data_IF_516230585630
#
_entry.id   IF_516230585630
#
_cell.length_a   1.000
_cell.length_b   1.000
_cell.length_c   1.000
_cell.angle_alpha   90.00
_cell.angle_beta   90.00
_cell.angle_gamma   90.00
#
_symmetry.space_group_name_H-M   'P 1'
#
loop_
_entity.id
_entity.type
_entity.pdbx_description
1 polymer ?
#
# COMPACT_ATOMS: atom_id res chain seq x y z
N UNK A 1 8.95 -4.33 26.94
CA UNK A 1 10.19 -4.44 26.60
C UNK A 1 11.09 -5.77 26.56
N UNK A 2 11.00 -6.56 27.85
CA UNK A 2 11.74 -7.54 28.19
C UNK A 2 11.49 -8.93 27.22
N UNK A 3 9.76 -8.64 26.51
CA UNK A 3 10.05 -9.89 25.41
C UNK A 3 10.22 -9.44 24.08
N UNK A 4 11.17 -9.00 23.75
CA UNK A 4 11.93 -8.45 22.40
C UNK A 4 13.47 -9.12 22.56
N UNK A 5 13.84 -9.16 23.55
CA UNK A 5 15.35 -9.65 23.66
C UNK A 5 15.46 -11.30 23.65
N UNK A 6 14.56 -11.66 24.10
CA UNK A 6 14.55 -13.79 24.15
C UNK A 6 14.19 -13.63 22.21
N UNK A 7 14.54 -14.47 22.02
CA UNK A 7 14.63 -15.31 20.55
C UNK A 7 13.56 -15.87 20.24
N UNK A 8 13.25 -16.55 20.99
CA UNK A 8 11.59 -17.58 21.30
C UNK A 8 10.49 -16.86 21.49
N UNK A 9 10.27 -15.46 22.20
CA UNK A 9 9.56 -14.83 22.15
C UNK A 9 9.49 -13.35 21.43
N UNK A 10 10.76 -13.15 20.65
CA UNK A 10 10.81 -12.33 19.50
C UNK A 10 9.90 -12.90 18.29
N UNK A 11 10.29 -14.32 17.85
CA UNK A 11 9.79 -15.15 16.87
C UNK A 11 8.28 -15.36 16.61
N UNK A 12 7.57 -15.71 18.14
CA UNK A 12 6.37 -15.63 18.58
C UNK A 12 5.30 -14.60 17.78
N UNK A 13 6.31 -13.49 18.57
CA UNK A 13 5.78 -12.18 18.46
C UNK A 13 5.68 -11.89 17.15
N UNK A 14 6.76 -11.89 16.17
CA UNK A 14 6.67 -11.95 14.76
C UNK A 14 5.70 -12.37 14.06
N UNK A 15 5.63 -14.02 14.19
CA UNK A 15 4.42 -14.78 13.46
C UNK A 15 3.24 -14.06 14.39
N UNK A 16 2.91 -13.34 15.18
CA UNK A 16 1.67 -12.91 15.37
C UNK A 16 1.10 -11.59 14.59
N UNK A 17 2.65 -10.98 14.08
CA UNK A 17 2.28 -9.72 13.15
C UNK A 17 1.92 -10.28 12.10
N UNK A 18 2.78 -11.57 11.45
CA UNK A 18 2.58 -11.37 10.41
C UNK A 18 1.04 -11.96 9.78
N UNK A 19 0.34 -12.86 11.08
CA UNK A 19 -1.00 -13.46 11.01
C UNK A 19 -1.82 -12.60 11.11
N UNK A 20 -1.55 -11.33 11.95
CA UNK A 20 -2.69 -10.06 12.31
C UNK A 20 -2.52 -9.11 10.97
N UNK A 21 -1.41 -9.12 10.27
CA UNK A 21 -1.30 -7.62 9.56
C UNK A 21 -1.28 -7.87 8.03
N UNK A 22 -0.26 -9.46 7.58
CA UNK A 22 -0.48 -10.06 6.37
C UNK A 22 -1.48 -9.97 5.07
N UNK A 23 -3.10 -10.08 5.38
CA UNK A 23 -3.87 -9.77 4.48
C UNK A 23 -3.89 -8.16 4.51
N UNK A 24 -4.27 -7.40 5.72
CA UNK A 24 -4.44 -5.87 5.41
C UNK A 24 -3.46 -5.50 4.43
N UNK A 25 -1.98 -6.00 4.66
CA UNK A 25 -0.71 -5.50 3.62
C UNK A 25 -0.45 -5.88 2.67
N UNK A 26 -1.20 -6.87 2.32
CA UNK A 26 -0.95 -7.62 0.48
C UNK A 26 -2.07 -7.09 0.20
N UNK A 27 -3.04 -6.52 0.36
CA UNK A 27 -4.50 -5.75 -0.17
C UNK A 27 -3.77 -4.57 -0.33
N UNK A 28 -3.28 -3.94 0.69
CA UNK A 28 -2.35 -2.43 0.40
C UNK A 28 -1.32 -2.45 -0.76
N UNK A 29 -0.81 -2.83 -0.34
CA UNK A 29 0.60 -3.21 -1.61
C UNK A 29 0.03 -3.35 -2.66
N UNK A 30 -0.73 -4.67 -2.67
CA UNK A 30 -1.60 -5.01 -4.17
C UNK A 30 -2.24 -3.86 -4.80
N UNK A 31 -3.15 -2.94 -4.40
CA UNK A 31 -3.47 -1.67 -5.05
C UNK A 31 -2.35 -0.56 -5.31
N UNK A 32 -1.09 -0.73 -4.73
CA UNK A 32 -0.03 0.21 -5.10
C UNK A 32 0.30 -0.86 -6.56
N UNK A 33 1.12 -1.79 -6.35
CA UNK A 33 1.74 -1.98 -7.22
C UNK A 33 1.13 -2.93 -8.42
N UNK A 34 -0.23 -3.22 -8.03
CA UNK A 34 -1.31 -3.86 -9.11
C UNK A 34 -0.88 -5.12 -9.53
N UNK A 35 -0.41 -6.18 -9.17
CA UNK A 35 0.07 -7.71 -9.36
C UNK A 35 0.07 -8.45 -8.78
N UNK A 36 -0.14 -9.30 -8.49
CA UNK A 36 -0.26 -10.70 -7.41
C UNK A 36 1.15 -10.85 -7.12
N UNK A 37 1.32 -11.34 -8.02
CA UNK A 37 3.42 -11.52 -7.70
C UNK A 37 3.90 -10.88 -7.29
N UNK A 38 3.99 -9.76 -7.86
CA UNK A 38 4.65 -8.60 -7.44
C UNK A 38 4.66 -8.24 -5.82
N UNK A 39 3.14 -8.38 -5.36
CA UNK A 39 2.44 -7.95 -4.54
C UNK A 39 3.29 -8.84 -3.06
N UNK A 40 3.28 -10.18 -3.58
CA UNK A 40 3.61 -11.47 -3.22
C UNK A 40 5.29 -10.67 -2.82
N UNK A 41 5.92 -10.47 -3.27
CA UNK A 41 7.23 -10.14 -3.99
C UNK A 41 7.61 -9.04 -2.42
N UNK A 42 6.68 -7.71 -2.70
CA UNK A 42 7.22 -6.97 -1.91
C UNK A 42 6.57 -6.78 -0.36
N UNK A 43 5.90 -7.67 -0.19
CA UNK A 43 5.09 -7.84 0.95
C UNK A 43 6.42 -8.74 1.82
N UNK A 44 6.78 -9.93 0.97
CA UNK A 44 7.72 -10.81 1.65
C UNK A 44 9.12 -9.65 2.25
N UNK A 45 9.36 -8.94 1.15
CA UNK A 45 9.87 -8.16 1.86
C UNK A 45 10.19 -6.75 2.82
N UNK A 46 8.63 -6.83 3.10
CA UNK A 46 8.05 -5.54 3.81
C UNK A 46 8.55 -6.70 5.65
N UNK A 47 7.97 -7.83 5.51
CA UNK A 47 8.19 -8.78 7.01
C UNK A 47 9.68 -9.18 6.96
N UNK A 48 10.74 -9.15 5.84
CA UNK A 48 12.48 -9.25 6.08
C UNK A 48 12.48 -8.42 6.68
N UNK A 49 12.33 -6.50 6.46
CA UNK A 49 12.87 -5.45 6.63
C UNK A 49 12.00 -5.01 8.11
N UNK A 50 10.72 -5.24 8.18
CA UNK A 50 10.09 -5.52 9.88
C UNK A 50 11.24 -6.95 10.70
N UNK A 51 11.06 -7.85 10.25
CA UNK A 51 12.11 -8.84 11.03
C UNK A 51 13.46 -8.27 11.63
N UNK A 52 14.29 -7.70 10.83
CA UNK A 52 15.56 -6.84 10.85
C UNK A 52 15.63 -5.51 11.42
N UNK A 53 14.23 -5.13 11.30
CA UNK A 53 14.14 -3.83 12.10
C UNK A 53 13.36 -3.72 13.42
N UNK A 54 13.43 -4.80 14.13
CA UNK A 54 12.28 -5.11 14.90
C UNK A 54 12.62 -4.43 16.28
N UNK A 55 13.77 -4.36 16.78
CA UNK A 55 14.66 -4.12 17.55
C UNK A 55 14.95 -2.71 17.56
N UNK A 56 14.55 -1.65 16.18
CA UNK A 56 14.37 -0.07 16.09
C UNK A 56 13.23 0.77 16.31
N UNK A 57 12.14 -0.74 16.47
CA UNK A 57 10.49 -0.17 17.00
C UNK A 57 10.64 -0.12 18.00
N UNK A 58 10.47 1.88 18.92
CA UNK A 58 10.48 2.15 20.06
C UNK A 58 8.64 2.48 20.05
N UNK A 59 8.21 2.31 21.17
CA UNK A 59 6.53 2.47 20.66
C UNK A 59 6.19 3.59 20.87
N UNK A 60 6.77 4.86 19.96
CA UNK A 60 6.31 6.06 20.23
C UNK A 60 4.76 5.90 19.10
N UNK A 61 5.07 4.76 18.40
CA UNK A 61 4.21 4.72 17.28
C UNK A 61 3.23 3.67 17.34
N UNK A 62 1.92 3.33 16.89
CA UNK A 62 1.58 2.49 16.54
C UNK A 62 2.56 1.53 15.99
N UNK A 63 2.00 -0.02 16.44
CA UNK A 63 3.15 -1.02 15.36
C UNK A 63 2.23 -1.22 14.29
N UNK A 64 1.18 -0.74 13.95
CA UNK A 64 0.66 -0.72 12.01
C UNK A 64 0.96 0.64 11.62
N UNK A 65 1.17 1.98 11.60
CA UNK A 65 1.89 2.77 11.68
C UNK A 65 3.39 2.56 10.75
N UNK A 66 3.93 2.16 11.83
CA UNK A 66 5.31 1.14 12.00
C UNK A 66 5.41 0.27 10.70
N UNK A 67 4.34 -0.62 10.56
CA UNK A 67 4.35 -1.76 9.25
C UNK A 67 4.04 -0.90 8.06
N UNK A 68 2.93 0.02 8.49
CA UNK A 68 2.69 0.85 6.87
C UNK A 68 3.73 1.98 5.89
N UNK A 69 4.36 2.29 6.86
CA UNK A 69 5.43 3.53 6.64
C UNK A 69 6.55 2.55 5.52
N UNK A 70 6.87 1.13 6.38
CA UNK A 70 7.82 -0.05 5.45
C UNK A 70 7.35 -0.81 4.42
N UNK A 71 5.96 -0.98 4.33
CA UNK A 71 5.13 -1.33 3.16
C UNK A 71 5.08 -0.57 2.33
N UNK A 72 4.63 1.22 2.65
CA UNK A 72 4.67 2.07 1.44
C UNK A 72 6.10 2.53 0.82
N UNK A 73 7.17 2.60 1.46
CA UNK A 73 8.74 2.58 1.26
C UNK A 73 9.20 1.81 0.06
N UNK A 74 8.82 0.21 0.55
CA UNK A 74 9.10 -0.76 -0.10
C UNK A 74 8.39 -0.58 -1.79
N UNK A 75 6.81 -0.47 -1.64
CA UNK A 75 5.82 -0.61 -2.84
C UNK A 75 6.37 0.38 -3.64
N UNK A 76 6.88 1.89 -3.20
CA UNK A 76 7.21 2.67 -4.36
C UNK A 76 8.22 2.87 -4.70
N UNK A 77 9.17 1.99 -4.06
CA UNK A 77 10.33 1.63 -4.25
C UNK A 77 10.64 0.84 -5.84
N UNK A 78 9.93 -0.21 -5.53
CA UNK A 78 9.55 -1.47 -6.04
C UNK A 78 8.82 -0.65 -8.01
N UNK A 79 7.83 0.50 -7.69
CA UNK A 79 7.65 0.89 -8.37
C UNK A 79 8.07 1.82 -9.25
N UNK A 80 9.12 2.41 -8.70
CA UNK A 80 10.50 3.53 -9.17
C UNK A 80 11.45 2.46 -9.86
N UNK A 81 11.54 1.79 -9.83
CA UNK A 81 12.58 0.25 -10.12
C UNK A 81 11.80 -0.44 -11.47
N UNK A 82 10.45 -0.74 -11.28
CA UNK A 82 10.02 -1.08 -12.44
C UNK A 82 9.49 0.05 -13.90
N UNK A 83 9.57 1.80 -13.08
CA UNK A 83 9.54 2.07 -14.67
C UNK A 83 10.86 2.68 -15.22
N UNK A 84 11.70 2.43 -14.41
CA UNK A 84 13.28 2.53 -14.90
C UNK A 84 13.42 1.50 -15.63
N UNK A 85 13.36 0.19 -15.97
CA UNK A 85 12.97 -0.91 -16.21
C UNK A 85 12.18 -0.93 -17.76
N UNK A 86 10.89 -0.18 -17.61
CA UNK A 86 9.87 -0.10 -18.85
C UNK A 86 10.08 0.92 -19.98
N UNK A 87 10.91 1.79 -19.20
CA UNK A 87 11.44 2.75 -20.67
C UNK A 87 11.90 2.08 -21.51
N UNK A 88 12.10 0.66 -21.74
CA UNK A 88 13.00 -0.20 -22.41
C UNK A 88 11.72 -1.15 -23.34
N UNK A 89 10.29 -1.05 -23.35
CA UNK A 89 9.46 -1.62 -23.96
C UNK A 89 8.31 -1.22 -24.28
N UNK A 90 7.98 -1.66 -25.20
CA UNK A 90 6.67 -0.95 -25.84
C UNK A 90 5.40 -2.23 -25.70
N UNK A 91 5.37 -2.53 -24.21
CA UNK A 91 4.09 -3.21 -23.88
C UNK A 91 3.26 -2.59 -23.31
N UNK A 92 1.93 -2.73 -24.48
CA UNK A 92 0.55 -2.00 -24.50
C UNK A 92 0.02 -2.31 -23.05
N UNK A 93 0.34 -1.47 -22.36
CA UNK A 93 -0.45 -1.59 -21.38
C UNK A 93 -2.25 -2.26 -21.02
N UNK A 94 -2.40 -3.32 -20.76
CA UNK A 94 -3.54 -3.72 -20.54
C UNK A 94 -4.18 -2.98 -19.32
N UNK A 95 -5.37 -2.62 -19.17
CA UNK A 95 -6.41 -1.90 -18.44
C UNK A 95 -6.28 -2.99 -17.23
N UNK A 96 -6.10 -1.74 -15.86
CA UNK A 96 -5.88 -2.24 -14.81
C UNK A 96 -7.38 -3.13 -14.40
N UNK A 97 -8.51 -2.57 -15.15
CA UNK A 97 -9.74 -3.03 -14.39
C UNK A 97 -9.88 -4.52 -15.22
N UNK A 98 -9.34 -4.85 -16.38
CA UNK A 98 -9.28 -5.91 -16.98
C UNK A 98 -8.38 -7.15 -16.59
N UNK A 99 -7.53 -6.51 -15.89
CA UNK A 99 -6.42 -7.55 -14.96
C UNK A 99 -6.94 -8.03 -13.63
N UNK A 100 -7.38 -7.16 -13.33
CA UNK A 100 -8.20 -6.93 -11.95
C UNK A 100 -9.61 -8.19 -12.27
N UNK A 101 -10.27 -7.85 -12.57
CA UNK A 101 -11.48 -8.72 -13.38
C UNK A 101 -11.31 -10.51 -13.85
N UNK A 102 -9.94 -10.30 -14.31
CA UNK A 102 -9.19 -11.55 -14.56
C UNK A 102 -8.50 -12.29 -12.99
N UNK A 103 -8.21 -11.61 -12.53
CA UNK A 103 -7.44 -12.10 -11.96
C UNK A 103 -7.98 -12.85 -10.69
N UNK A 104 -8.12 -14.00 -9.92
CA UNK A 104 -8.58 -15.35 -9.14
C UNK A 104 -8.56 -14.72 -7.91
N UNK A 105 -7.47 -13.93 -7.22
CA UNK A 105 -7.22 -13.53 -6.45
C UNK A 105 -8.08 -12.13 -6.03
N UNK A 106 -8.72 -11.61 -6.82
CA UNK A 106 -9.92 -10.43 -6.94
C UNK A 106 -11.28 -10.88 -6.94
N UNK A 107 -12.09 -10.87 -5.46
CA UNK A 107 -13.33 -11.12 -5.52
C UNK A 107 -14.09 -9.96 -5.63
N UNK A 108 -13.84 -8.87 -6.07
CA UNK A 108 -14.24 -7.54 -6.25
C UNK A 108 -15.27 -7.26 -7.43
N UNK A 109 -16.44 -6.59 -7.29
CA UNK A 109 -17.11 -6.09 -9.06
C UNK A 109 -16.37 -5.54 -9.85
N UNK A 110 -16.71 -5.17 -10.95
CA UNK A 110 -16.08 -4.41 -11.72
C UNK A 110 -16.10 -2.57 -11.47
N UNK A 111 -16.91 -2.32 -11.06
CA UNK A 111 -17.43 -1.17 -10.78
C UNK A 111 -16.01 -1.13 -9.18
N UNK A 112 -15.87 -1.82 -8.60
CA UNK A 112 -14.59 -1.68 -7.44
C UNK A 112 -13.15 -1.99 -7.94
N UNK A 113 -12.88 -2.62 -9.18
CA UNK A 113 -11.93 -2.80 -10.18
C UNK A 113 -11.29 -0.93 -11.52
N UNK A 114 -12.62 -0.93 -11.41
CA UNK A 114 -12.71 0.37 -12.18
C UNK A 114 -11.80 1.59 -11.50
N UNK A 115 -12.55 1.53 -9.82
CA UNK A 115 -12.63 2.47 -8.61
C UNK A 115 -10.73 2.34 -8.59
N UNK A 116 -10.39 0.83 -8.46
CA UNK A 116 -8.51 0.79 -8.34
C UNK A 116 -7.73 1.35 -10.04
N UNK A 117 -8.45 1.45 -10.66
CA UNK A 117 -7.56 1.66 -12.27
C UNK A 117 -7.63 3.26 -12.79
N UNK A 118 -8.76 4.16 -11.69
CA UNK A 118 -9.09 5.35 -11.46
C UNK A 118 -7.94 5.63 -10.62
N UNK A 119 -7.46 5.31 -9.22
CA UNK A 119 -6.53 5.22 -8.32
C UNK A 119 -5.06 4.82 -8.46
N UNK A 120 -5.03 4.25 -9.38
CA UNK A 120 -3.94 3.91 -9.94
C UNK A 120 -3.14 5.30 -11.43
N UNK A 121 -4.55 5.27 -11.57
CA UNK A 121 -3.82 6.75 -12.30
C UNK A 121 -3.37 7.75 -11.62
N UNK A 122 -3.69 7.58 -10.06
CA UNK A 122 -3.37 9.32 -9.69
C UNK A 122 -1.84 9.66 -9.73
N UNK A 123 -0.95 10.46 -9.10
CA UNK A 123 0.39 10.83 -8.68
C UNK A 123 0.59 9.84 -7.65
N UNK A 124 1.31 9.80 -6.91
CA UNK A 124 2.13 8.94 -6.13
C UNK A 124 1.66 9.25 -4.41
N UNK A 125 1.65 10.03 -4.36
CA UNK A 125 1.67 11.08 -3.24
C UNK A 125 0.04 11.25 -3.18
N UNK A 126 -0.95 11.52 -4.06
CA UNK A 126 -2.44 11.40 -3.77
C UNK A 126 -3.31 9.95 -4.02
N UNK A 127 -2.39 9.09 -4.84
CA UNK A 127 -2.61 7.34 -4.54
C UNK A 127 -2.59 6.76 -3.12
N UNK A 128 -1.26 7.42 -2.71
CA UNK A 128 -1.12 6.82 -0.99
C UNK A 128 -1.77 7.24 -0.50
N UNK A 129 -1.96 8.48 -0.40
CA UNK A 129 -3.49 9.46 0.90
C UNK A 129 -4.60 8.57 0.42
N UNK A 130 -5.08 8.05 -0.69
CA UNK A 130 -6.29 7.65 -0.51
C UNK A 130 -6.15 6.67 -0.54
N UNK A 131 -5.28 6.02 -0.60
CA UNK A 131 -5.76 4.44 -0.10
C UNK A 131 -5.53 4.20 1.24
N UNK A 132 -4.63 5.16 1.77
CA UNK A 132 -4.82 5.00 3.27
C UNK A 132 -6.15 5.28 4.07
N UNK A 133 -6.82 6.50 3.22
CA UNK A 133 -7.98 7.17 4.07
C UNK A 133 -8.77 6.38 3.44
N UNK A 134 -9.02 5.80 2.23
CA UNK A 134 -10.34 4.92 2.09
C UNK A 134 -10.58 3.66 2.51
N UNK A 135 -9.55 3.00 1.85
CA UNK A 135 -9.53 1.68 1.65
C UNK A 135 -9.02 1.02 3.42
N UNK A 136 -8.04 1.92 3.79
CA UNK A 136 -7.54 1.80 5.10
C UNK A 136 -8.06 2.09 6.47
N UNK A 137 -9.15 2.12 6.19
CA UNK A 137 -9.99 4.19 7.30
C UNK A 137 -9.15 4.41 8.23
N UNK A 138 -7.76 4.64 8.07
CA UNK A 138 -6.66 5.27 8.51
C UNK A 138 -7.03 6.91 8.54
N UNK A 139 -7.00 7.04 10.08
CA UNK A 139 -7.27 8.92 10.25
C UNK A 139 -5.85 9.65 9.95
N UNK A 140 -6.41 11.09 9.26
CA UNK A 140 -5.19 11.96 9.18
C UNK A 140 -4.09 12.30 10.23
N UNK A 141 -4.26 11.76 11.00
CA UNK A 141 -3.26 12.11 12.22
C UNK A 141 -2.32 10.61 12.14
N UNK A 142 -2.68 9.34 11.91
CA UNK A 142 -1.57 8.32 11.61
C UNK A 142 -1.55 8.51 10.06
N UNK A 143 -1.88 8.83 9.43
CA UNK A 143 -0.93 8.96 8.23
C UNK A 143 -0.50 10.05 7.83
N UNK A 144 -0.61 11.03 9.06
CA UNK A 144 0.37 12.39 9.38
C UNK A 144 2.18 11.71 9.50
N UNK A 145 2.09 10.51 10.63
CA UNK A 145 3.03 10.31 11.32
C UNK A 145 4.13 9.27 10.20
N UNK A 146 2.91 8.22 9.47
CA UNK A 146 3.30 7.26 8.08
C UNK A 146 4.20 8.59 7.00
N UNK A 147 3.39 9.18 6.71
CA UNK A 147 4.07 9.71 5.54
C UNK A 147 4.66 11.22 5.61
N UNK A 148 4.99 11.65 7.33
CA UNK A 148 5.43 12.67 7.74
C UNK A 148 5.08 13.91 6.79
N UNK A 149 4.06 14.63 7.00
CA UNK A 149 3.25 15.10 6.16
C UNK A 149 2.16 16.22 6.85
N UNK A 150 1.98 16.96 6.85
CA UNK A 150 0.46 18.11 7.50
C UNK A 150 -0.77 17.16 7.71
N UNK A 151 -1.51 17.49 8.18
CA UNK A 151 -3.13 16.79 8.16
C UNK A 151 -3.61 17.44 6.94
N UNK A 152 -3.25 18.68 6.97
CA UNK A 152 -4.05 19.76 6.21
C UNK A 152 -3.41 20.03 4.91
N UNK A 153 -2.06 19.05 4.25
CA UNK A 153 -1.76 18.42 3.33
C UNK A 153 -2.34 17.42 2.99
N UNK A 154 -2.52 16.57 3.56
CA UNK A 154 -2.95 15.40 3.40
C UNK A 154 -4.56 15.37 3.13
N UNK A 155 -5.53 16.12 3.93
CA UNK A 155 -6.96 16.89 3.25
C UNK A 155 -7.02 17.44 1.87
N UNK A 156 -6.28 18.03 1.46
CA UNK A 156 -5.73 18.50 0.66
C UNK A 156 -5.73 17.82 -1.02
N UNK A 157 -4.96 17.07 -0.80
CA UNK A 157 -4.36 15.75 -1.25
C UNK A 157 -5.50 14.81 -1.52
N UNK A 158 -6.25 14.74 -0.80
CA UNK A 158 -7.41 13.58 -0.99
C UNK A 158 -8.53 13.83 -1.50
N UNK A 159 -8.80 15.35 -0.98
CA UNK A 159 -9.40 16.10 -1.67
C UNK A 159 -9.53 16.29 -3.21
N UNK A 160 -8.47 16.68 -3.65
CA UNK A 160 -7.92 16.47 -5.59
C UNK A 160 -8.01 15.11 -5.60
N UNK A 161 -7.66 13.82 -4.70
CA UNK A 161 -7.72 12.48 -5.58
C UNK A 161 -9.14 12.40 -5.80
N UNK A 162 -10.16 12.92 -4.50
CA UNK A 162 -11.74 12.40 -4.82
C UNK A 162 -12.13 12.91 -6.11
N UNK A 163 -11.68 14.57 -6.71
CA UNK A 163 -12.07 14.85 -7.62
C UNK A 163 -11.75 14.70 -9.02
N UNK A 164 -10.48 13.90 -9.02
CA UNK A 164 -9.58 13.30 -9.94
C UNK A 164 -10.53 11.72 -10.51
N UNK A 165 -11.07 11.08 -9.54
CA UNK A 165 -11.87 9.80 -9.26
C UNK A 165 -13.21 9.96 -10.30
N UNK A 166 -13.72 11.21 -9.34
CA UNK A 166 -15.14 11.38 -10.01
C UNK A 166 -14.90 11.93 -11.48
N UNK A 167 -14.23 12.69 -11.63
CA UNK A 167 -13.71 12.93 -13.30
C UNK A 167 -13.70 11.65 -14.12
N UNK A 168 -12.60 10.53 -13.44
CA UNK A 168 -12.82 9.37 -14.43
C UNK A 168 -13.68 8.68 -14.78
N UNK A 169 -14.67 8.77 -13.71
CA UNK A 169 -15.95 8.08 -13.56
C UNK A 169 -16.98 8.59 -14.51
N UNK A 170 -17.46 9.56 -14.29
CA UNK A 170 -18.36 10.81 -15.30
C UNK A 170 -17.78 10.63 -17.49
N UNK A 171 -16.44 10.48 -17.31
CA UNK A 171 -16.12 10.33 -18.34
C UNK A 171 -16.52 8.57 -19.52
N UNK A 172 -16.93 7.86 -18.54
CA UNK A 172 -17.31 6.47 -19.30
C UNK A 172 -18.55 6.44 -18.80
N UNK A 173 -19.21 7.59 -18.57
CA UNK A 173 -20.75 6.94 -18.38
C UNK A 173 -21.12 7.48 -19.65
#
# INVERSE_FOLDING_TARGET
MSQLNNPQTRRKAFERLVEGYGEQLYWHVRRIVLNHEDANDVVQNVFLKAWTRLDTFHQESKISTWLYRIAINESLDFIRHQKAQMLSTDEEDASVTNQLMADEYFDGTETEAMLQEAVAQLPDVQRTVFNLRYFEDMKYSDISQVLQTSEGALKASYHIAVKKISEFFKQRD
#
